data_IF_127223829532
#
_entry.id   IF_127223829532
#
_cell.length_a   1.000
_cell.length_b   1.000
_cell.length_c   1.000
_cell.angle_alpha   90.00
_cell.angle_beta   90.00
_cell.angle_gamma   90.00
#
_symmetry.space_group_name_H-M   'P 1'
#
loop_
_entity.id
_entity.type
_entity.pdbx_description
1 polymer ?
#
# COMPACT_ATOMS: atom_id res chain seq x y z
N UNK A 1 7.06 11.32 28.40
CA UNK A 1 8.14 11.34 27.04
C UNK A 1 7.07 10.55 26.33
N UNK A 2 6.08 11.35 25.23
CA UNK A 2 5.31 11.07 24.01
C UNK A 2 5.82 11.96 22.80
N UNK A 3 6.76 12.97 22.67
CA UNK A 3 7.36 13.87 22.26
C UNK A 3 8.25 13.61 21.30
N UNK A 4 8.55 12.54 21.34
CA UNK A 4 9.93 12.08 21.16
C UNK A 4 10.17 10.18 20.11
N UNK A 5 8.74 10.14 20.25
CA UNK A 5 8.44 8.72 19.19
C UNK A 5 8.27 9.20 17.96
N UNK A 6 9.56 8.90 17.36
CA UNK A 6 9.46 9.57 15.75
C UNK A 6 8.66 8.58 15.19
N UNK A 7 7.58 7.36 15.24
CA UNK A 7 6.70 6.73 15.00
C UNK A 7 5.45 7.26 14.58
N UNK A 8 5.34 7.88 15.96
CA UNK A 8 4.18 8.98 16.07
C UNK A 8 4.24 9.99 15.13
N UNK A 9 5.11 10.68 14.86
CA UNK A 9 5.61 11.56 13.62
C UNK A 9 5.05 11.41 12.24
N UNK A 10 5.98 9.95 11.87
CA UNK A 10 5.14 9.27 10.63
C UNK A 10 4.03 9.18 10.30
N UNK A 11 2.99 8.66 11.29
CA UNK A 11 1.73 8.39 11.38
C UNK A 11 1.22 9.74 11.53
N UNK A 12 1.33 11.04 12.09
CA UNK A 12 0.78 12.02 11.71
C UNK A 12 0.77 12.42 10.21
N UNK A 13 2.31 12.37 9.95
CA UNK A 13 2.18 12.54 8.35
C UNK A 13 1.60 12.00 7.54
N UNK A 14 1.12 10.65 7.70
CA UNK A 14 0.20 10.06 6.94
C UNK A 14 -1.13 10.61 6.83
N UNK A 15 -2.09 10.90 8.09
CA UNK A 15 -2.83 11.88 8.70
C UNK A 15 -2.86 13.40 8.03
N UNK A 16 -1.98 13.66 7.67
CA UNK A 16 -1.64 14.85 6.83
C UNK A 16 -1.81 14.53 5.38
N UNK A 17 -1.12 14.13 4.34
CA UNK A 17 -1.82 13.78 3.52
C UNK A 17 -3.22 13.75 3.36
N UNK A 18 -3.45 14.27 2.11
CA UNK A 18 -4.87 15.00 1.37
C UNK A 18 -5.09 14.41 0.21
N UNK A 19 -6.20 13.98 -0.14
CA UNK A 19 -6.48 13.58 -1.68
C UNK A 19 -7.35 14.55 -1.83
N UNK A 20 -7.59 16.08 -1.28
CA UNK A 20 -8.89 16.80 -1.48
C UNK A 20 -8.60 17.42 -3.22
N UNK A 21 -7.26 17.32 -4.17
CA UNK A 21 -7.15 17.85 -5.70
C UNK A 21 -7.75 16.45 -6.76
N UNK A 22 -8.08 14.88 -5.59
CA UNK A 22 -8.39 14.03 -6.72
C UNK A 22 -10.15 13.66 -6.60
N UNK A 23 -10.88 13.13 -7.18
CA UNK A 23 -11.87 12.39 -7.00
C UNK A 23 -11.64 11.20 -6.78
N UNK A 24 -11.46 10.41 -5.51
CA UNK A 24 -11.20 9.17 -5.98
C UNK A 24 -12.16 7.47 -6.15
N UNK A 25 -12.94 8.52 -6.73
CA UNK A 25 -14.59 7.60 -6.97
C UNK A 25 -13.94 7.45 -8.92
N UNK A 26 -13.14 8.22 -9.42
CA UNK A 26 -12.56 7.81 -10.56
C UNK A 26 -11.25 6.94 -11.14
N UNK A 27 -10.80 6.41 -9.56
CA UNK A 27 -9.52 5.69 -9.60
C UNK A 27 -10.30 4.03 -10.27
N UNK A 28 -8.93 3.88 -10.80
CA UNK A 28 -9.83 2.13 -11.03
C UNK A 28 -9.49 1.48 -9.89
N UNK A 29 -10.64 0.60 -9.96
CA UNK A 29 -11.02 0.10 -8.55
C UNK A 29 -10.13 -0.91 -8.10
N UNK A 30 -9.33 -1.99 -8.98
CA UNK A 30 -8.34 -2.64 -7.87
C UNK A 30 -7.30 -1.90 -7.43
N UNK A 31 -6.69 -0.95 -7.89
CA UNK A 31 -5.88 -0.36 -7.76
C UNK A 31 -6.12 1.03 -6.78
N UNK A 32 -7.54 0.90 -6.42
CA UNK A 32 -7.77 2.04 -5.43
C UNK A 32 -8.01 1.14 -4.40
N UNK A 33 -8.37 -0.05 -4.56
CA UNK A 33 -8.69 -0.96 -3.51
C UNK A 33 -6.76 -1.20 -2.51
N UNK A 34 -6.00 -1.72 -3.16
CA UNK A 34 -4.78 -1.61 -3.28
C UNK A 34 -4.08 -0.50 -2.42
N UNK A 35 -4.75 0.60 -3.07
CA UNK A 35 -3.70 1.96 -2.26
C UNK A 35 -4.45 1.99 -0.93
N UNK A 36 -5.72 1.79 -1.19
CA UNK A 36 -6.64 2.06 0.86
C UNK A 36 -5.71 1.24 1.42
N UNK A 37 -5.48 -0.05 0.99
CA UNK A 37 -4.86 -1.05 1.69
C UNK A 37 -3.55 -1.07 2.15
N UNK A 38 -2.64 -0.43 1.35
CA UNK A 38 -1.66 0.18 2.04
C UNK A 38 -1.34 1.23 2.60
N UNK A 39 -2.31 2.17 3.00
CA UNK A 39 -2.31 3.23 3.59
C UNK A 39 -3.17 2.05 5.08
N UNK A 40 -3.53 1.64 5.20
CA UNK A 40 -4.16 0.88 6.68
C UNK A 40 -2.90 0.35 6.57
N UNK A 41 -2.29 -0.23 6.05
CA UNK A 41 -1.07 -1.55 6.50
C UNK A 41 -0.22 -0.45 7.22
N UNK A 42 0.22 0.58 6.41
CA UNK A 42 1.25 1.92 7.33
C UNK A 42 0.12 2.36 8.10
N UNK A 43 -1.05 2.83 8.29
CA UNK A 43 -1.61 3.19 9.60
C UNK A 43 -1.64 2.27 10.49
N UNK A 44 -1.82 1.01 10.55
CA UNK A 44 -1.55 -0.24 11.79
C UNK A 44 -0.37 -0.60 12.12
N UNK A 45 0.49 -0.48 11.28
CA UNK A 45 1.66 -0.99 11.55
C UNK A 45 2.46 0.45 12.34
N UNK A 46 2.59 1.58 11.92
CA UNK A 46 2.95 2.85 12.74
C UNK A 46 1.81 2.88 14.13
N UNK A 47 0.86 2.50 13.82
CA UNK A 47 -0.23 2.43 14.91
C UNK A 47 0.19 1.53 16.24
N UNK A 48 0.70 0.46 16.14
CA UNK A 48 1.36 -0.56 16.55
C UNK A 48 2.79 -0.18 17.68
N UNK A 49 3.67 0.80 16.45
CA UNK A 49 4.55 1.28 16.86
C UNK A 49 4.59 2.66 17.64
N UNK A 50 3.29 2.98 17.84
CA UNK A 50 3.24 4.32 18.16
C UNK A 50 2.33 3.99 19.62
N UNK A 51 1.40 3.49 19.93
CA UNK A 51 0.69 3.39 20.66
C UNK A 51 0.44 1.65 21.18
N UNK A 52 -0.44 1.46 22.13
CA UNK A 52 -0.60 -0.06 22.76
C UNK A 52 -1.22 -0.81 21.79
N UNK A 53 -1.03 -1.84 21.56
CA UNK A 53 -1.81 -2.70 20.74
C UNK A 53 -3.01 -3.16 21.58
N UNK A 54 -3.70 -2.83 22.38
CA UNK A 54 -4.95 -2.62 23.00
C UNK A 54 -5.84 -1.24 22.65
N UNK A 55 -4.56 -0.30 22.67
CA UNK A 55 -5.68 0.74 21.86
C UNK A 55 -6.94 0.96 20.99
N UNK A 56 -7.90 1.53 20.99
CA UNK A 56 -8.88 2.04 20.50
C UNK A 56 -8.77 2.18 18.77
N UNK A 57 -7.71 2.97 18.86
CA UNK A 57 -7.41 3.26 17.23
C UNK A 57 -6.65 1.42 16.85
N UNK A 58 -5.78 0.81 17.21
CA UNK A 58 -5.30 -0.29 17.03
C UNK A 58 -6.31 -1.35 16.90
N UNK A 59 -7.26 -1.42 17.61
CA UNK A 59 -8.65 -2.43 17.65
C UNK A 59 -9.26 -2.04 16.39
N UNK A 60 -9.04 -0.73 16.09
CA UNK A 60 -10.53 -0.34 14.94
C UNK A 60 -9.65 -0.99 13.77
N UNK A 61 -8.30 -0.26 13.32
CA UNK A 61 -7.89 -1.09 12.55
C UNK A 61 -7.93 -2.25 12.10
N UNK A 62 -7.43 -2.69 13.44
CA UNK A 62 -7.42 -4.55 13.21
C UNK A 62 -8.41 -5.19 13.05
N UNK A 63 -10.09 -4.23 13.07
CA UNK A 63 -11.29 -5.27 12.75
C UNK A 63 -11.27 -4.67 11.20
N UNK A 64 -11.00 -3.66 10.56
CA UNK A 64 -10.85 -3.43 9.08
C UNK A 64 -10.15 -4.22 8.66
N UNK A 65 -8.88 -4.46 8.67
CA UNK A 65 -7.98 -4.96 8.16
C UNK A 65 -8.06 -6.87 8.10
N UNK A 66 -9.27 -7.03 9.34
CA UNK A 66 -9.78 -8.61 8.85
C UNK A 66 -10.86 -8.51 8.03
N UNK A 67 -11.96 -7.92 8.08
CA UNK A 67 -12.80 -7.51 6.58
C UNK A 67 -11.88 -7.22 5.48
N UNK A 68 -11.34 -6.53 5.45
CA UNK A 68 -10.10 -6.53 3.80
C UNK A 68 -9.97 -8.15 3.34
N UNK A 69 -9.57 -8.94 4.07
CA UNK A 69 -9.08 -10.14 3.60
C UNK A 69 -10.01 -10.95 3.05
N UNK A 70 -11.50 -10.86 3.28
CA UNK A 70 -12.23 -11.29 2.35
C UNK A 70 -12.80 -10.23 1.48
N UNK A 71 -12.55 -8.89 1.21
CA UNK A 71 -12.56 -8.18 0.49
C UNK A 71 -11.60 -8.22 -0.73
N UNK A 72 -10.37 -8.36 -0.52
CA UNK A 72 -9.28 -8.71 -1.52
C UNK A 72 -9.33 -9.94 -2.58
N UNK A 73 -10.46 -10.83 -2.35
CA UNK A 73 -10.26 -12.05 -2.83
C UNK A 73 -11.79 -12.04 -3.83
N UNK A 74 -12.30 -10.60 -3.91
CA UNK A 74 -13.48 -10.41 -4.80
C UNK A 74 -13.24 -9.61 -6.16
N UNK A 75 -13.63 -10.42 -7.11
CA UNK A 75 -13.60 -9.99 -8.57
C UNK A 75 -12.06 -9.33 -9.26
N UNK A 76 -11.62 -8.72 -9.92
CA UNK A 76 -10.73 -8.91 -9.88
C UNK A 76 -9.61 -8.05 -9.32
N UNK A 77 -9.40 -8.50 -7.94
CA UNK A 77 -8.96 -7.76 -7.20
C UNK A 77 -7.49 -8.78 -7.07
N UNK A 78 -7.87 -10.04 -6.99
CA UNK A 78 -6.78 -10.99 -7.19
C UNK A 78 -4.84 -11.09 -8.05
N UNK A 79 -5.88 -10.26 -8.83
CA UNK A 79 -4.94 -10.08 -10.06
C UNK A 79 -3.59 -9.16 -9.52
N UNK A 80 -3.72 -8.18 -8.90
CA UNK A 80 -3.00 -7.33 -8.29
C UNK A 80 -1.59 -8.07 -8.35
N UNK A 81 -1.34 -8.93 -7.73
CA UNK A 81 0.40 -9.49 -7.17
C UNK A 81 0.39 -9.95 -8.39
N UNK A 82 -0.03 -10.34 -9.21
CA UNK A 82 0.43 -10.76 -11.04
C UNK A 82 0.82 -10.02 -11.94
N UNK A 83 -0.16 -8.58 -11.70
CA UNK A 83 0.36 -7.29 -12.49
C UNK A 83 1.69 -6.82 -11.69
N UNK A 84 1.33 -6.90 -10.70
CA UNK A 84 3.02 -5.93 -10.03
C UNK A 84 4.40 -6.81 -10.72
N UNK A 85 3.97 -8.40 -10.58
CA UNK A 85 5.02 -8.89 -11.10
C UNK A 85 5.41 -8.82 -12.41
N UNK A 86 3.67 -9.29 -13.39
CA UNK A 86 4.24 -8.83 -15.09
C UNK A 86 4.86 -7.37 -15.26
N UNK A 87 4.63 -6.43 -14.85
CA UNK A 87 4.94 -5.05 -14.68
C UNK A 87 6.83 -4.99 -14.49
N UNK A 88 7.12 -5.64 -13.79
CA UNK A 88 8.94 -6.42 -13.35
C UNK A 88 9.21 -6.56 -14.41
N UNK A 89 8.99 -7.36 -14.89
CA UNK A 89 9.30 -8.79 -16.29
C UNK A 89 8.66 -7.31 -17.80
N UNK A 90 7.49 -6.91 -17.88
CA UNK A 90 7.33 -6.59 -18.89
C UNK A 90 7.32 -4.71 -19.38
N UNK A 91 7.19 -4.29 -17.98
CA UNK A 91 7.30 -2.48 -17.69
C UNK A 91 8.35 -2.35 -16.67
N UNK A 92 9.52 -2.68 -16.74
CA UNK A 92 10.63 -2.38 -15.67
C UNK A 92 10.43 -0.85 -15.10
N UNK A 93 10.61 0.11 -16.59
CA UNK A 93 10.57 1.46 -15.91
C UNK A 93 9.47 1.82 -14.90
N UNK A 94 7.86 0.87 -15.25
CA UNK A 94 6.63 1.56 -14.45
C UNK A 94 7.17 0.44 -13.41
N UNK A 95 8.02 -0.19 -13.19
CA UNK A 95 7.97 -1.20 -11.88
C UNK A 95 8.44 -0.46 -10.93
N UNK A 96 9.78 0.40 -11.19
CA UNK A 96 10.52 0.83 -10.75
C UNK A 96 9.87 2.46 -9.93
N UNK A 97 8.91 2.78 -10.50
CA UNK A 97 7.98 3.86 -9.99
C UNK A 97 7.04 3.78 -9.47
N UNK A 98 6.47 2.25 -9.07
CA UNK A 98 5.85 2.08 -8.31
C UNK A 98 6.42 2.57 -6.57
N UNK A 99 5.42 3.16 -5.88
CA UNK A 99 5.52 3.13 -4.41
C UNK A 99 6.47 1.81 -3.44
N UNK A 100 7.34 1.78 -2.91
CA UNK A 100 8.03 0.89 -2.79
C UNK A 100 7.60 -0.34 -1.63
N UNK A 101 6.50 0.27 -1.16
CA UNK A 101 5.43 -0.85 -0.22
C UNK A 101 4.72 -1.29 -1.62
N UNK A 102 4.14 -1.32 -2.68
CA UNK A 102 3.46 -2.16 -3.34
C UNK A 102 4.84 -2.79 -4.37
N UNK A 103 6.03 -2.73 -4.37
CA UNK A 103 7.12 -3.66 -5.15
C UNK A 103 7.71 -4.52 -4.28
N UNK A 104 7.84 -3.84 -2.39
CA UNK A 104 8.15 -4.91 -1.73
C UNK A 104 6.91 -6.21 -1.28
N UNK A 105 5.93 -5.55 -0.99
CA UNK A 105 4.93 -6.57 -0.91
C UNK A 105 4.33 -7.51 -1.38
N UNK A 106 4.13 -7.16 -2.56
CA UNK A 106 3.70 -7.78 -4.30
C UNK A 106 4.55 -8.35 -5.22
N UNK A 107 6.09 -8.47 -5.25
CA UNK A 107 7.08 -8.71 -5.64
C UNK A 107 7.40 -10.44 -5.00
N UNK A 108 7.38 -10.77 -5.69
CA UNK A 108 7.32 -12.69 -5.56
C UNK A 108 8.84 -12.97 -5.23
N UNK A 109 9.53 -12.03 -5.66
CA UNK A 109 11.13 -12.21 -5.36
C UNK A 109 11.65 -11.60 -4.10
N UNK A 110 10.98 -10.89 -3.32
CA UNK A 110 11.26 -9.73 -1.87
C UNK A 110 10.55 -10.21 -0.82
N UNK A 111 11.26 -10.98 -0.05
CA UNK A 111 10.58 -11.29 1.29
C UNK A 111 9.72 -10.88 2.57
N UNK A 112 9.32 -9.52 1.91
CA UNK A 112 8.35 -8.21 2.42
C UNK A 112 6.73 -8.54 2.24
N UNK A 113 6.18 -8.57 3.11
CA UNK A 113 4.61 -8.40 2.96
C UNK A 113 4.29 -8.07 4.55
N UNK A 114 2.79 -8.50 4.44
CA UNK A 114 1.95 -8.38 5.45
C UNK A 114 1.73 -9.45 6.14
N UNK A 115 2.48 -9.28 7.21
CA UNK A 115 2.30 -10.12 8.50
C UNK A 115 1.71 -10.32 9.48
N UNK A 116 0.37 -10.99 9.83
CA UNK A 116 -0.19 -9.94 11.16
C UNK A 116 -0.65 -8.70 10.70
N UNK A 117 -1.22 -8.55 9.39
CA UNK A 117 -1.61 -7.29 9.13
C UNK A 117 -0.44 -5.81 9.19
N UNK A 118 0.57 -6.09 9.67
CA UNK A 118 1.92 -5.58 9.34
C UNK A 118 2.83 -5.33 8.06
N UNK A 119 3.30 -4.73 8.04
CA UNK A 119 4.87 -4.59 7.28
C UNK A 119 5.77 -5.02 7.79
N UNK A 120 6.08 -6.28 7.22
CA UNK A 120 7.54 -7.06 7.66
C UNK A 120 8.01 -6.48 6.47
N UNK A 121 9.96 -5.90 6.69
CA UNK A 121 10.79 -6.13 5.22
C UNK A 121 11.77 -7.39 5.31
N UNK A 122 11.74 -7.89 6.69
CA UNK A 122 12.39 -8.94 6.41
C UNK A 122 12.35 -10.09 8.01
N UNK A 123 11.66 -11.37 7.19
CA UNK A 123 11.20 -12.01 7.98
C UNK A 123 11.93 -12.70 9.46
N UNK A 124 13.53 -12.45 9.16
CA UNK A 124 14.36 -13.05 10.09
C UNK A 124 14.57 -12.07 10.92
N UNK A 125 14.43 -10.93 10.40
CA UNK A 125 15.26 -9.40 11.10
C UNK A 125 13.93 -9.15 12.87
N UNK A 126 14.75 -9.26 13.60
CA UNK A 126 14.12 -8.86 14.77
C UNK A 126 14.25 -7.28 15.11
N UNK A 127 14.38 -6.06 14.06
CA UNK A 127 14.69 -5.19 14.32
C UNK A 127 13.30 -4.07 14.05
N UNK A 128 12.89 -2.95 14.65
CA UNK A 128 12.22 -2.28 14.48
C UNK A 128 12.42 -1.84 12.93
N UNK A 129 11.42 -1.85 12.24
CA UNK A 129 11.34 -1.14 10.70
C UNK A 129 12.30 0.29 11.14
N UNK A 130 12.76 0.92 10.33
CA UNK A 130 13.47 2.58 10.18
C UNK A 130 12.26 3.60 10.10
N UNK A 131 11.97 4.77 10.70
CA UNK A 131 10.94 5.30 10.90
C UNK A 131 11.27 6.02 8.94
N UNK A 132 12.56 6.36 8.44
CA UNK A 132 12.71 6.43 7.18
C UNK A 132 11.91 5.53 6.40
N UNK A 133 11.82 4.41 6.33
CA UNK A 133 11.10 3.43 5.22
C UNK A 133 9.48 4.27 5.27
N UNK A 134 8.72 4.33 6.06
CA UNK A 134 7.13 4.57 6.73
C UNK A 134 7.60 6.26 6.04
N UNK A 135 7.89 6.75 6.24
CA UNK A 135 7.99 8.70 5.71
C UNK A 135 8.27 8.18 4.40
N UNK A 136 9.14 7.85 3.69
CA UNK A 136 9.42 7.48 2.20
C UNK A 136 8.16 6.54 1.39
N UNK A 137 7.71 5.48 1.92
CA UNK A 137 6.37 5.14 1.51
C UNK A 137 5.44 5.60 1.58
N UNK A 138 4.95 6.88 2.35
CA UNK A 138 3.48 7.83 2.60
C UNK A 138 3.96 8.66 1.88
N UNK A 139 5.16 9.17 1.42
CA UNK A 139 5.54 10.48 0.70
C UNK A 139 5.46 9.88 -0.95
N UNK A 140 5.66 9.01 -1.28
CA UNK A 140 5.55 8.01 -2.85
C UNK A 140 3.89 7.89 -2.90
N UNK A 141 3.31 6.94 -2.24
CA UNK A 141 1.80 6.70 -2.02
C UNK A 141 0.90 8.11 -2.56
N UNK A 142 1.58 9.26 -2.02
CA UNK A 142 0.86 10.49 -2.04
C UNK A 142 1.22 11.31 -3.09
N UNK A 143 2.56 10.69 -3.91
CA UNK A 143 2.98 11.38 -5.38
C UNK A 143 2.08 11.57 -6.21
N UNK A 144 1.98 12.86 -7.06
CA UNK A 144 0.68 13.35 -7.68
C UNK A 144 0.65 12.70 -8.96
N UNK A 145 2.60 12.24 -9.59
CA UNK A 145 2.07 11.30 -10.48
C UNK A 145 1.73 10.56 -10.36
N UNK A 146 2.30 9.49 -9.14
CA UNK A 146 1.67 7.98 -8.68
C UNK A 146 -0.23 8.41 -8.73
N UNK A 147 -0.59 8.82 -8.11
CA UNK A 147 -2.04 9.39 -7.87
C UNK A 147 -2.56 9.30 -8.95
N UNK A 148 -2.30 10.26 -10.13
CA UNK A 148 -2.73 10.47 -11.41
C UNK A 148 -2.88 9.30 -12.42
N UNK A 149 -1.44 8.34 -12.48
CA UNK A 149 -1.54 7.20 -12.95
C UNK A 149 -2.61 5.66 -12.45
N UNK A 150 -3.44 6.12 -11.71
CA UNK A 150 -4.09 5.48 -10.56
C UNK A 150 -5.97 5.77 -11.58
N UNK A 151 -5.77 6.69 -11.94
CA UNK A 151 -7.24 7.12 -12.30
C UNK A 151 -8.06 6.30 -13.31
N UNK A 152 -9.13 5.72 -13.64
CA UNK A 152 -9.70 4.72 -14.42
C UNK A 152 -9.49 4.61 -16.52
N UNK A 153 -9.93 5.96 -16.84
CA UNK A 153 -10.03 6.73 -18.09
C UNK A 153 -8.36 7.60 -18.38
N UNK A 154 -7.62 7.77 -17.75
CA UNK A 154 -6.80 8.68 -18.19
C UNK A 154 -5.35 7.99 -17.28
N UNK A 155 -5.13 7.40 -16.39
CA UNK A 155 -4.10 7.04 -15.82
C UNK A 155 -3.35 6.06 -16.50
N UNK A 156 -2.16 6.02 -16.79
CA UNK A 156 -1.14 5.25 -17.04
C UNK A 156 -0.97 4.04 -16.55
N UNK A 157 -1.13 3.73 -14.84
CA UNK A 157 -1.19 2.45 -14.61
C UNK A 157 -2.52 1.90 -14.82
N UNK A 158 -3.89 2.36 -14.38
CA UNK A 158 -4.55 1.71 -14.71
C UNK A 158 -4.71 1.22 -16.07
N UNK A 159 -4.49 1.75 -17.37
CA UNK A 159 -4.42 1.13 -18.22
C UNK A 159 -3.42 -0.22 -18.51
N UNK A 160 -2.43 0.01 -17.98
CA UNK A 160 -1.49 -1.27 -17.89
C UNK A 160 -2.16 -2.22 -17.26
N UNK A 161 -2.77 -2.33 -15.95
CA UNK A 161 -3.37 -3.16 -15.37
C UNK A 161 -4.71 -3.63 -16.09
N UNK A 162 -5.43 -2.67 -17.14
CA UNK A 162 -6.72 -3.39 -18.13
C UNK A 162 -5.74 -3.90 -19.09
N UNK A 163 -4.40 -4.35 -19.55
CA UNK A 163 -3.93 -4.38 -20.96
C UNK A 163 -3.63 -6.01 -19.76
N UNK A 164 -2.80 -6.27 -19.01
CA UNK A 164 -2.25 -7.08 -18.24
C UNK A 164 -3.36 -8.19 -17.65
N UNK A 165 -4.83 -7.63 -17.69
CA UNK A 165 -6.06 -8.53 -17.32
C UNK A 165 -6.69 -8.86 -18.28
N UNK A 166 -6.46 -7.71 -19.85
CA UNK A 166 -6.67 -8.85 -20.87
C UNK A 166 -5.83 -9.93 -21.09
N UNK A 167 -4.71 -10.01 -21.19
CA UNK A 167 -3.28 -10.97 -21.43
C UNK A 167 -3.76 -12.51 -20.31
N UNK A 168 -4.65 -12.38 -19.06
CA UNK A 168 -4.89 -13.40 -18.20
C UNK A 168 -6.32 -13.43 -18.61
N UNK A 169 -6.96 -12.93 -19.00
CA UNK A 169 -8.35 -13.40 -19.20
C UNK A 169 -8.57 -14.27 -20.97
N UNK A 170 -7.59 -13.96 -21.89
CA UNK A 170 -7.06 -15.03 -23.23
C UNK A 170 -6.78 -16.23 -22.69
#
# INVERSE_FOLDING_TARGET
>A
MRDNNEYVRALLGLYEKSLMLHDTALFQPVLKFHFIDACAHLDYTLGLLSYNYASPKNIMGMEYLRWRIDEEKKNDRPLFRGFVNWLKGAHTDRFERLPTIWRAVYDDEDPAGYRSFRIVLDPDSRSAIPVGFFTMAIDELFENEFLKSLYEETGSLARLFEEYRATVSA
#
